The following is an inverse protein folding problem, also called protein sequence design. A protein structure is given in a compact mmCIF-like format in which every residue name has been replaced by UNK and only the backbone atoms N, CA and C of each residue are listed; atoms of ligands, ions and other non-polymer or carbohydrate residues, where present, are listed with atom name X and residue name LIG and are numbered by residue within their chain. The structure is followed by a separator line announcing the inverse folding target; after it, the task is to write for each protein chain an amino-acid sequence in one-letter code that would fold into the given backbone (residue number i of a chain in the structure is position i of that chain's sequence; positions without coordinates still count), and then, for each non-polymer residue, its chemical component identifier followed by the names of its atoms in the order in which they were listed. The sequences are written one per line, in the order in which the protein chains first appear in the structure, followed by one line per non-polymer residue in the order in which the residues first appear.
data_IF_976521818133
#
_entry.id   IF_976521818133
#
_cell.length_a   1.000
_cell.length_b   1.000
_cell.length_c   1.000
_cell.angle_alpha   90.00
_cell.angle_beta   90.00
_cell.angle_gamma   90.00
#
_symmetry.space_group_name_H-M   'P 1'
#
loop_
_entity.id
_entity.type
_entity.pdbx_description
1 polymer ?
#
# COMPACT_ATOMS: atom_id res chain seq x y z
N UNK A 1 13.85 47.16 -2.20
CA UNK A 1 13.59 46.14 -2.07
C UNK A 1 13.62 45.86 -0.86
N UNK A 2 12.57 45.63 -0.10
CA UNK A 2 11.99 45.45 1.43
C UNK A 2 12.84 44.37 1.42
N UNK A 3 13.45 43.57 2.21
CA UNK A 3 13.71 42.65 2.99
C UNK A 3 12.42 42.56 4.13
N UNK A 4 11.71 40.93 3.17
CA UNK A 4 10.80 40.62 4.52
C UNK A 4 11.47 39.99 5.08
N UNK A 5 11.79 40.34 6.57
CA UNK A 5 12.12 39.98 7.36
C UNK A 5 11.15 38.33 7.85
N UNK A 6 11.99 37.32 7.01
CA UNK A 6 11.49 35.99 7.32
C UNK A 6 10.94 35.74 9.24
N UNK A 7 9.66 35.85 9.46
CA UNK A 7 9.49 35.99 11.02
C UNK A 7 10.04 34.39 11.65
N UNK A 8 10.41 34.74 12.79
CA UNK A 8 11.40 33.56 13.45
C UNK A 8 10.22 32.61 13.16
N UNK A 9 10.83 31.00 12.46
CA UNK A 9 10.54 30.17 12.48
C UNK A 9 9.74 29.31 13.53
N UNK A 10 8.47 28.76 13.27
CA UNK A 10 7.96 28.01 14.28
C UNK A 10 7.95 27.11 15.02
N UNK A 11 8.62 26.62 13.97
CA UNK A 11 9.57 25.55 14.29
C UNK A 11 11.10 25.76 14.81
N UNK A 12 11.62 25.80 16.00
CA UNK A 12 12.96 26.03 16.03
C UNK A 12 13.69 25.11 15.42
N UNK A 13 15.41 25.54 15.15
CA UNK A 13 16.42 25.59 14.07
C UNK A 13 16.67 23.72 14.86
N UNK A 14 16.92 23.94 16.40
CA UNK A 14 17.39 22.74 17.06
C UNK A 14 16.29 21.54 17.12
N UNK A 15 15.22 22.07 17.29
CA UNK A 15 13.76 20.98 16.95
C UNK A 15 13.51 20.26 15.99
N UNK A 16 13.70 21.37 15.08
CA UNK A 16 13.75 20.79 13.36
C UNK A 16 14.82 19.94 13.20
N UNK A 17 16.46 20.09 13.36
CA UNK A 17 17.43 19.53 13.35
C UNK A 17 16.99 17.80 14.03
N UNK A 18 16.98 18.04 15.45
CA UNK A 18 16.27 17.46 16.11
C UNK A 18 15.47 15.71 15.51
N UNK A 19 14.22 16.35 15.53
CA UNK A 19 13.62 15.60 14.73
C UNK A 19 13.77 15.64 13.21
N UNK A 20 14.41 15.97 12.84
CA UNK A 20 15.04 15.20 11.10
C UNK A 20 16.05 14.41 10.94
N UNK A 21 17.31 14.72 11.94
CA UNK A 21 18.05 13.85 12.32
C UNK A 21 18.04 12.78 13.10
N UNK A 22 17.25 12.29 13.86
CA UNK A 22 17.56 11.62 14.76
C UNK A 22 16.23 10.73 14.88
N UNK A 23 15.25 10.99 14.16
CA UNK A 23 14.12 10.56 14.16
C UNK A 23 13.68 10.18 12.31
N UNK A 24 13.15 11.15 11.31
CA UNK A 24 12.18 11.16 10.82
C UNK A 24 13.61 10.27 9.42
N UNK A 25 14.69 10.69 9.19
CA UNK A 25 15.69 10.34 8.48
C UNK A 25 15.92 8.57 8.60
N UNK A 26 16.50 8.13 10.04
CA UNK A 26 16.81 6.75 10.27
C UNK A 26 15.79 5.96 10.19
N UNK A 27 14.21 6.52 10.74
CA UNK A 27 13.19 5.22 10.46
C UNK A 27 12.66 5.19 9.10
N UNK A 28 12.57 6.54 8.07
CA UNK A 28 12.46 5.85 6.97
C UNK A 28 13.83 5.42 6.00
N UNK A 29 15.26 5.15 6.54
CA UNK A 29 15.67 3.96 5.76
C UNK A 29 15.51 2.69 6.00
N UNK A 30 15.47 2.71 7.65
CA UNK A 30 14.97 1.56 8.25
C UNK A 30 13.17 1.04 7.03
N UNK A 31 12.39 1.70 7.23
CA UNK A 31 11.19 1.38 6.73
C UNK A 31 11.48 0.97 5.23
N UNK A 32 12.62 1.97 4.60
CA UNK A 32 12.84 1.38 3.13
C UNK A 32 13.41 0.42 2.69
N UNK A 33 14.29 0.20 3.91
CA UNK A 33 15.18 -1.38 3.76
C UNK A 33 13.95 -2.62 4.01
N UNK A 34 13.48 -2.57 5.10
CA UNK A 34 12.09 -3.64 5.01
C UNK A 34 11.31 -3.51 3.86
N UNK A 35 10.44 -2.36 3.08
CA UNK A 35 10.50 -2.12 1.95
C UNK A 35 10.85 -3.27 0.92
N UNK A 36 12.02 -2.83 0.56
CA UNK A 36 12.98 -3.50 -0.25
C UNK A 36 12.69 -4.79 0.03
N UNK A 37 13.31 -6.18 1.31
CA UNK A 37 13.32 -7.25 1.62
C UNK A 37 11.50 -7.85 1.68
N UNK A 38 10.67 -7.00 1.84
CA UNK A 38 9.29 -7.41 1.85
C UNK A 38 8.79 -7.29 0.11
N UNK A 39 9.21 -6.65 -0.01
CA UNK A 39 8.47 -6.70 -1.31
C UNK A 39 9.40 -7.64 -2.42
N UNK A 40 10.68 -7.81 -2.46
CA UNK A 40 11.18 -8.92 -2.79
C UNK A 40 10.79 -10.06 -2.61
N UNK A 41 10.23 -10.43 -1.64
CA UNK A 41 9.67 -11.96 -0.96
C UNK A 41 8.78 -11.97 -1.57
N UNK A 42 7.83 -10.76 -1.51
CA UNK A 42 6.58 -10.67 -1.85
C UNK A 42 6.67 -11.23 -3.70
N UNK A 43 7.29 -10.45 -4.41
CA UNK A 43 7.43 -10.81 -5.97
C UNK A 43 7.74 -11.99 -5.88
N UNK A 44 8.81 -13.09 -5.44
CA UNK A 44 9.17 -14.19 -5.15
C UNK A 44 8.03 -15.60 -5.51
N UNK A 45 7.23 -15.03 -4.01
CA UNK A 45 6.11 -15.36 -4.00
C UNK A 45 5.14 -15.92 -4.56
N UNK A 46 5.15 -14.96 -5.22
CA UNK A 46 3.62 -14.23 -6.18
C UNK A 46 4.20 -15.27 -7.06
N UNK A 47 4.88 -14.59 -8.04
CA UNK A 47 5.65 -15.68 -9.14
C UNK A 47 5.47 -16.99 -9.23
N UNK A 48 5.70 -17.94 -7.90
CA UNK A 48 5.45 -19.35 -7.70
C UNK A 48 3.94 -19.67 -7.31
N UNK A 49 2.87 -18.71 -7.41
CA UNK A 49 2.02 -19.22 -7.39
C UNK A 49 1.19 -19.57 -8.49
N UNK A 50 1.64 -20.62 -9.42
CA UNK A 50 1.08 -20.78 -10.89
C UNK A 50 0.03 -22.04 -10.62
N UNK A 51 -1.00 -21.32 -11.36
CA UNK A 51 -1.12 -20.90 -12.43
C UNK A 51 -1.75 -19.31 -11.77
N UNK A 52 -1.15 -17.92 -11.85
CA UNK A 52 -1.75 -17.08 -11.73
C UNK A 52 -3.22 -16.67 -11.53
N UNK A 53 -4.15 -15.90 -10.72
CA UNK A 53 -5.13 -15.07 -11.04
C UNK A 53 -4.91 -13.81 -11.39
N UNK A 54 -5.69 -13.30 -11.60
CA UNK A 54 -5.72 -11.62 -11.66
C UNK A 54 -5.37 -10.88 -10.90
N UNK A 55 -5.49 -11.55 -9.32
CA UNK A 55 -5.33 -10.54 -7.71
C UNK A 55 -3.75 -11.15 -7.58
N UNK A 56 -3.33 -12.50 -7.72
CA UNK A 56 -1.71 -12.57 -7.88
C UNK A 56 -1.13 -11.86 -8.87
N UNK A 57 -1.79 -11.30 -10.05
CA UNK A 57 -0.71 -10.93 -11.29
C UNK A 57 -0.81 -9.45 -10.65
N UNK A 58 -1.85 -8.92 -9.90
CA UNK A 58 -2.27 -7.43 -9.19
C UNK A 58 -0.91 -7.23 -8.39
N UNK A 59 -0.90 -8.07 -7.66
CA UNK A 59 -0.21 -8.04 -6.24
C UNK A 59 0.96 -8.12 -6.45
N UNK A 60 1.57 -8.64 -7.61
CA UNK A 60 3.11 -8.85 -7.99
C UNK A 60 2.97 -7.49 -8.64
N UNK A 61 2.37 -7.23 -9.35
CA UNK A 61 2.63 -5.68 -10.18
C UNK A 61 2.77 -4.10 -9.04
N UNK A 62 2.23 -4.64 -8.11
CA UNK A 62 2.02 -3.60 -6.76
C UNK A 62 3.73 -3.82 -5.86
N UNK A 63 4.00 -4.87 -5.55
CA UNK A 63 5.09 -5.12 -5.27
C UNK A 63 6.54 -4.66 -6.10
N UNK A 64 6.10 -5.29 -7.46
CA UNK A 64 7.34 -4.01 -7.94
C UNK A 64 7.39 -2.88 -8.01
N UNK A 65 6.11 -2.15 -8.21
CA UNK A 65 6.58 -0.82 -7.89
C UNK A 65 6.93 0.06 -6.88
N UNK A 66 6.41 -1.38 -5.61
CA UNK A 66 6.89 -0.38 -3.71
C UNK A 66 8.37 -0.80 -3.99
N UNK A 67 9.04 -2.46 -3.95
CA UNK A 67 10.36 -2.63 -4.59
C UNK A 67 11.19 -1.26 -5.58
N UNK A 68 10.22 -0.74 -6.31
CA UNK A 68 11.25 0.18 -7.24
C UNK A 68 11.19 1.36 -5.87
N UNK A 69 10.72 1.75 -5.53
CA UNK A 69 9.89 3.25 -4.50
C UNK A 69 11.23 2.79 -3.69
N UNK A 70 11.04 1.79 -2.80
CA UNK A 70 11.89 1.46 -2.14
C UNK A 70 13.38 1.68 -1.92
N UNK A 71 13.93 0.50 -3.28
CA UNK A 71 15.09 0.88 -4.07
C UNK A 71 15.88 2.40 -4.37
N UNK A 72 14.74 3.31 -4.58
CA UNK A 72 15.36 4.51 -4.70
C UNK A 72 15.43 5.20 -3.66
N UNK A 73 14.43 5.17 -2.72
CA UNK A 73 14.19 6.20 -1.28
C UNK A 73 15.59 5.90 -0.59
N UNK A 74 16.42 4.73 -0.87
CA UNK A 74 17.25 4.32 0.66
C UNK A 74 18.46 5.40 0.19
N UNK A 75 19.13 5.35 -1.21
CA UNK A 75 20.02 5.78 -1.76
C UNK A 75 19.89 7.45 -1.44
N UNK A 76 19.04 8.13 -2.15
CA UNK A 76 18.20 9.31 -2.02
C UNK A 76 18.14 9.71 -0.62
N UNK A 77 17.67 8.99 0.82
CA UNK A 77 17.68 9.45 2.48
C UNK A 77 19.11 9.41 2.61
N UNK A 78 20.01 8.47 2.25
CA UNK A 78 21.47 8.80 2.64
C UNK A 78 22.14 9.59 1.85
N UNK A 79 21.93 9.91 1.02
CA UNK A 79 22.84 11.40 0.03
C UNK A 79 21.90 12.69 0.62
N UNK A 80 20.69 12.60 1.60
CA UNK A 80 20.51 13.77 2.49
C UNK A 80 21.17 13.68 3.94
N UNK A 81 21.14 12.69 4.10
CA UNK A 81 21.81 12.65 5.23
C UNK A 81 23.33 13.25 5.27
N UNK A 82 23.60 12.64 4.25
CA UNK A 82 25.44 13.07 3.99
C UNK A 82 25.36 14.56 4.13
N UNK A 83 24.67 15.28 3.50
CA UNK A 83 24.29 16.64 3.31
C UNK A 83 23.78 17.54 4.54
N UNK A 84 23.45 16.45 5.08
CA UNK A 84 23.00 17.23 6.68
C UNK A 84 24.31 17.42 7.56
N UNK A 85 25.31 16.33 7.45
CA UNK A 85 26.52 16.62 7.92
C UNK A 85 27.65 17.03 7.09
N UNK A 86 27.29 18.14 6.23
CA UNK A 86 28.17 19.15 5.55
C UNK A 86 28.47 18.85 4.30
N UNK A 87 28.35 17.48 3.96
CA UNK A 87 29.02 17.17 2.68
C UNK A 87 28.15 17.80 1.73
N UNK A 88 28.84 18.45 0.86
CA UNK A 88 28.18 19.07 -0.30
C UNK A 88 28.01 18.54 -1.58
N UNK A 89 29.47 17.42 -1.82
CA UNK A 89 29.99 17.00 -3.00
C UNK A 89 30.42 16.03 -2.55
N UNK A 90 30.48 14.78 -3.68
CA UNK A 90 31.37 13.22 -3.54
C UNK A 90 32.01 13.51 -4.87
N UNK A 91 33.38 13.76 -5.08
CA UNK A 91 34.18 13.20 -6.39
C UNK A 91 33.58 14.03 -7.37
N UNK A 92 33.77 15.26 -6.96
CA UNK A 92 33.05 16.61 -7.49
C UNK A 92 31.69 16.86 -8.21
N UNK A 93 31.05 15.58 -7.64
CA UNK A 93 29.65 15.71 -8.09
C UNK A 93 28.64 16.17 -6.85
N UNK A 94 28.25 16.84 -7.07
CA UNK A 94 27.07 17.95 -6.36
C UNK A 94 26.06 17.27 -5.62
N UNK A 95 25.99 16.85 -4.51
CA UNK A 95 24.95 15.60 -4.25
C UNK A 95 23.41 16.24 -4.18
N UNK A 96 23.12 17.59 -4.43
CA UNK A 96 22.08 18.23 -4.36
C UNK A 96 21.45 17.87 -5.67
N UNK A 97 22.47 17.91 -6.65
CA UNK A 97 22.45 17.80 -7.94
C UNK A 97 22.05 16.30 -8.34
N UNK A 98 22.60 15.30 -7.86
CA UNK A 98 22.19 13.84 -7.69
C UNK A 98 20.69 13.82 -7.32
N UNK A 99 20.88 13.83 -5.99
CA UNK A 99 19.19 13.91 -4.83
C UNK A 99 18.34 14.00 -6.88
N UNK A 100 18.54 15.22 -7.27
CA UNK A 100 17.51 15.68 -7.83
C UNK A 100 17.37 15.26 -9.57
N UNK A 101 18.67 14.79 -9.67
CA UNK A 101 18.43 13.91 -11.48
C UNK A 101 18.26 12.53 -10.89
N UNK A 102 18.46 12.09 -10.05
CA UNK A 102 18.10 10.11 -10.10
C UNK A 102 17.04 10.32 -9.32
N UNK A 103 16.25 10.81 -7.90
CA UNK A 103 15.30 10.43 -7.10
C UNK A 103 14.16 11.11 -7.09
N UNK A 104 14.24 12.34 -7.73
CA UNK A 104 13.39 13.53 -7.31
C UNK A 104 11.94 12.96 -7.81
N UNK A 105 11.68 12.71 -9.01
CA UNK A 105 10.79 12.54 -9.72
C UNK A 105 10.23 10.51 -10.10
N UNK A 106 11.80 10.53 -9.71
CA UNK A 106 11.43 8.79 -9.97
C UNK A 106 10.98 7.87 -8.84
N UNK A 107 11.02 8.38 -7.22
CA UNK A 107 10.10 8.37 -6.24
C UNK A 107 9.51 8.01 -6.54
N UNK A 108 8.74 9.40 -6.49
CA UNK A 108 7.06 10.09 -6.57
C UNK A 108 6.61 9.34 -8.05
N UNK A 109 7.09 9.04 -9.16
CA UNK A 109 6.65 7.77 -10.23
C UNK A 109 6.18 6.58 -9.68
N UNK A 110 7.07 5.80 -8.42
CA UNK A 110 6.76 4.50 -8.54
C UNK A 110 5.52 4.35 -7.41
N UNK A 111 5.71 5.59 -6.28
CA UNK A 111 4.65 5.90 -5.82
C UNK A 111 3.11 5.80 -6.36
N UNK A 112 3.22 7.12 -7.57
CA UNK A 112 2.07 6.65 -8.01
C UNK A 112 1.36 5.91 -8.95
N UNK A 113 2.39 4.95 -9.19
CA UNK A 113 2.07 3.44 -10.18
C UNK A 113 1.38 2.73 -9.10
N UNK A 114 1.58 2.64 -7.94
CA UNK A 114 1.54 2.37 -6.42
C UNK A 114 0.28 2.07 -6.34
N UNK A 115 -0.25 4.01 -6.33
CA UNK A 115 -1.45 4.48 -5.96
C UNK A 115 -2.56 3.84 -6.94
N UNK A 116 -2.18 4.05 -8.38
CA UNK A 116 -3.09 3.44 -9.35
C UNK A 116 -3.53 2.05 -9.43
N UNK A 117 -2.40 1.17 -9.50
CA UNK A 117 -2.48 0.12 -9.15
C UNK A 117 -3.69 -0.49 -8.20
N UNK A 118 -3.27 0.23 -6.91
CA UNK A 118 -4.35 0.20 -5.97
C UNK A 118 -5.59 0.49 -5.67
N UNK A 119 -5.70 1.43 -6.68
CA UNK A 119 -7.21 1.75 -7.24
C UNK A 119 -7.77 1.00 -8.03
N UNK A 120 -7.29 0.78 -9.02
CA UNK A 120 -7.78 -0.56 -9.83
C UNK A 120 -8.08 -1.81 -9.05
N UNK A 121 -7.10 -2.68 -8.32
CA UNK A 121 -7.39 -3.56 -7.73
C UNK A 121 -8.70 -3.54 -6.47
N UNK A 122 -9.37 -1.99 -6.02
CA UNK A 122 -10.07 -1.50 -5.03
C UNK A 122 -11.54 -1.59 -6.09
N UNK A 123 -11.59 -1.48 -7.03
CA UNK A 123 -12.27 -1.21 -8.32
C UNK A 123 -12.57 -2.18 -8.34
N UNK A 124 -11.79 -3.40 -8.90
CA UNK A 124 -11.97 -4.72 -9.43
C UNK A 124 -12.61 -5.58 -8.28
N UNK A 125 -12.57 -5.48 -7.03
CA UNK A 125 -12.59 -6.08 -5.62
C UNK A 125 -14.13 -5.68 -5.05
N UNK A 126 -14.81 -4.49 -5.61
CA UNK A 126 -15.69 -3.30 -4.69
C UNK A 126 -16.94 -3.85 -6.16
N UNK A 127 -16.38 -4.37 -7.52
CA UNK A 127 -17.04 -4.54 -8.20
C UNK A 127 -17.48 -6.01 -8.14
N UNK A 128 -16.50 -6.97 -7.94
CA UNK A 128 -17.22 -8.53 -7.21
C UNK A 128 -17.69 -8.29 -6.26
N UNK A 129 -17.86 -7.45 -5.51
CA UNK A 129 -19.12 -7.42 -4.81
C UNK A 129 -20.32 -6.98 -4.88
N UNK A 130 -20.48 -6.10 -5.77
CA UNK A 130 -21.67 -5.74 -6.67
C UNK A 130 -22.13 -6.59 -7.66
N UNK A 131 -21.46 -6.66 -8.38
CA UNK A 131 -21.67 -7.72 -9.36
C UNK A 131 -20.46 -8.71 -9.97
N UNK A 132 -20.88 -9.87 -9.31
CA UNK A 132 -19.76 -10.97 -9.60
C UNK A 132 -19.91 -11.74 -10.46
N UNK A 133 -20.90 -11.94 -11.06
CA UNK A 133 -20.82 -12.43 -12.45
C UNK A 133 -20.19 -11.54 -13.77
N UNK A 134 -20.61 -10.34 -13.83
CA UNK A 134 -19.62 -9.65 -14.64
C UNK A 134 -18.09 -9.45 -14.29
N UNK A 135 -17.28 -9.66 -12.92
CA UNK A 135 -16.31 -9.36 -13.26
C UNK A 135 -15.13 -10.60 -13.78
N UNK A 136 -16.03 -11.64 -13.60
CA UNK A 136 -15.68 -12.71 -14.08
C UNK A 136 -15.50 -12.58 -15.74
N UNK A 137 -16.32 -11.87 -16.06
CA UNK A 137 -16.23 -11.35 -17.66
C UNK A 137 -15.71 -10.14 -18.18
N UNK A 138 -15.45 -9.27 -17.27
CA UNK A 138 -14.67 -8.04 -17.60
C UNK A 138 -13.33 -8.11 -17.15
N UNK A 139 -12.63 -8.77 -16.43
CA UNK A 139 -11.64 -9.04 -15.13
C UNK A 139 -10.90 -10.22 -16.00
N UNK A 140 -10.22 -10.11 -17.24
CA UNK A 140 -10.12 -11.75 -17.71
C UNK A 140 -8.33 -11.63 -17.72
N UNK A 141 -7.30 -12.29 -17.16
CA UNK A 141 -5.81 -12.52 -16.74
C UNK A 141 -5.12 -11.41 -18.15
N UNK A 142 -5.76 -11.64 -19.15
CA UNK A 142 -4.95 -11.03 -20.08
C UNK A 142 -5.29 -9.79 -20.23
N UNK A 143 -6.82 -9.24 -19.66
CA UNK A 143 -6.97 -7.80 -19.51
C UNK A 143 -6.67 -7.03 -18.80
N UNK A 144 -5.97 -7.76 -17.42
CA UNK A 144 -5.25 -7.03 -16.28
C UNK A 144 -4.27 -7.03 -16.24
N UNK A 145 -3.09 -7.80 -17.36
CA UNK A 145 -1.80 -7.33 -17.65
C UNK A 145 -2.10 -6.54 -18.34
N UNK A 146 -2.43 -6.53 -19.80
CA UNK A 146 -2.81 -4.75 -19.86
C UNK A 146 -2.93 -3.88 -19.62
N UNK A 147 -3.87 -3.90 -18.29
CA UNK A 147 -3.85 -2.97 -18.15
C UNK A 147 -3.26 -2.08 -16.99
N UNK A 148 -2.51 -3.03 -16.57
CA UNK A 148 -1.38 -3.02 -15.43
C UNK A 148 -0.46 -2.12 -16.31
N UNK A 149 0.09 -2.86 -17.32
CA UNK A 149 1.49 -2.35 -18.38
C UNK A 149 0.55 -0.87 -18.70
N UNK A 150 -0.31 -1.03 -19.09
CA UNK A 150 -1.15 0.69 -19.44
C UNK A 150 -0.84 1.68 -18.15
N UNK A 151 -1.02 1.29 -17.07
CA UNK A 151 -0.75 2.22 -15.60
C UNK A 151 0.93 2.66 -15.62
N UNK A 152 1.76 1.48 -15.85
CA UNK A 152 3.04 1.84 -15.63
C UNK A 152 3.66 2.84 -16.63
N UNK A 153 3.16 3.07 -18.23
CA UNK A 153 3.42 3.55 -19.33
C UNK A 153 3.04 4.85 -19.25
N UNK A 154 1.95 4.50 -18.86
CA UNK A 154 0.95 5.77 -18.92
C UNK A 154 1.64 7.04 -17.55
N UNK A 155 1.99 6.49 -16.91
CA UNK A 155 2.40 7.10 -15.83
C UNK A 155 3.62 7.58 -16.17
N UNK A 156 4.35 6.67 -16.47
CA UNK A 156 6.19 6.89 -16.97
C UNK A 156 6.10 8.00 -17.79
N UNK A 157 5.26 7.79 -19.07
CA UNK A 157 5.24 9.44 -20.07
C UNK A 157 4.67 10.29 -19.51
N UNK A 158 3.88 10.91 -18.27
CA UNK A 158 3.11 11.70 -17.44
C UNK A 158 4.91 12.28 -16.90
N UNK A 159 5.64 11.44 -16.41
CA UNK A 159 6.66 12.13 -16.03
C UNK A 159 7.89 12.66 -16.89
N UNK A 160 7.63 12.09 -18.01
CA UNK A 160 9.20 12.14 -19.09
C UNK A 160 9.32 13.68 -19.35
N UNK A 161 8.97 14.41 -19.58
CA UNK A 161 8.66 15.60 -19.59
C UNK A 161 9.85 16.93 -18.16
N UNK A 162 9.51 16.11 -17.66
CA UNK A 162 10.68 16.36 -16.61
C UNK A 162 12.43 16.12 -16.55
N UNK A 163 12.31 14.96 -16.98
CA UNK A 163 13.43 14.27 -17.28
C UNK A 163 14.29 14.75 -18.36
N UNK A 164 13.49 15.57 -19.40
CA UNK A 164 14.30 16.26 -20.47
C UNK A 164 14.58 17.52 -19.83
N UNK A 165 14.34 18.34 -19.02
CA UNK A 165 14.52 19.68 -18.94
C UNK A 165 15.81 20.17 -18.31
N UNK A 166 16.33 19.33 -17.82
CA UNK A 166 17.77 19.63 -17.15
C UNK A 166 18.79 18.86 -17.71
N UNK A 167 20.17 19.39 -17.69
CA UNK A 167 21.22 18.93 -17.98
C UNK A 167 22.42 18.54 -17.03
N UNK A 168 22.92 18.08 -16.76
CA UNK A 168 24.60 17.93 -15.81
C UNK A 168 25.59 18.71 -16.05
N UNK A 169 26.12 19.92 -15.76
CA UNK A 169 27.04 20.94 -16.36
C UNK A 169 28.15 21.01 -15.49
N UNK A 170 29.28 20.42 -15.60
CA UNK A 170 30.62 21.43 -14.81
C UNK A 170 30.72 22.65 -15.00
N UNK A 171 30.46 22.94 -13.28
CA UNK A 171 30.40 24.56 -13.04
C UNK A 171 31.93 25.05 -11.90
N UNK A 172 32.61 26.00 -12.27
CA UNK A 172 33.52 25.96 -11.14
C UNK A 172 33.15 26.87 -9.99
N UNK A 173 33.21 26.42 -8.98
CA UNK A 173 32.19 27.46 -8.12
C UNK A 173 33.06 28.81 -7.42
N UNK A 174 32.82 29.56 -6.79
CA UNK A 174 32.98 30.89 -6.67
C UNK A 174 34.17 30.65 -5.76
N UNK A 175 34.18 29.44 -4.55
CA UNK A 175 35.33 29.22 -3.82
C UNK A 175 36.02 28.02 -3.93
N UNK A 176 36.20 27.42 -4.95
CA UNK A 176 36.93 26.62 -5.05
C UNK A 176 37.58 26.74 -6.31
N UNK A 177 38.54 25.85 -6.70
CA UNK A 177 39.55 26.00 -7.98
C UNK A 177 38.91 24.54 -8.63
N UNK A 178 38.28 23.35 -7.90
CA UNK A 178 38.14 22.62 -8.57
C UNK A 178 36.30 22.65 -9.51
N UNK A 179 35.88 22.33 -10.71
CA UNK A 179 35.06 22.12 -11.29
C UNK A 179 34.01 20.96 -10.72
N UNK A 180 32.96 21.40 -10.75
CA UNK A 180 32.06 20.36 -9.45
C UNK A 180 30.65 20.28 -10.55
N UNK A 181 30.16 19.20 -11.33
CA UNK A 181 28.95 18.54 -12.01
C UNK A 181 27.95 19.15 -11.34
N UNK A 182 27.17 19.91 -11.57
CA UNK A 182 25.65 20.40 -11.19
C UNK A 182 24.82 20.13 -11.77
N UNK A 183 24.17 20.48 -11.51
CA UNK A 183 22.39 20.25 -12.30
C UNK A 183 22.32 21.76 -12.95
N UNK A 184 21.56 21.70 -14.21
CA UNK A 184 21.12 23.02 -14.74
C UNK A 184 19.99 22.56 -15.15
N UNK A 185 18.76 23.51 -14.86
CA UNK A 185 17.56 23.68 -15.52
C UNK A 185 17.89 24.14 -16.88
N UNK A 186 17.14 23.52 -18.11
CA UNK A 186 16.70 24.59 -18.66
C UNK A 186 15.36 25.34 -19.06
N UNK A 187 15.25 26.12 -20.03
CA UNK A 187 14.10 26.66 -20.25
C UNK A 187 12.89 25.83 -20.59
N UNK A 188 11.92 25.94 -19.71
CA UNK A 188 10.41 24.84 -19.90
C UNK A 188 10.75 23.97 -18.90
N UNK A 189 11.69 24.21 -17.83
CA UNK A 189 11.67 23.45 -16.33
C UNK A 189 10.36 23.39 -15.57
N UNK A 190 10.31 24.83 -15.37
CA UNK A 190 9.12 25.29 -14.25
C UNK A 190 7.86 24.71 -14.76
N UNK A 191 7.51 24.95 -16.31
CA UNK A 191 6.63 24.75 -16.97
C UNK A 191 6.19 23.04 -16.86
N UNK A 192 6.91 22.31 -17.45
CA UNK A 192 7.05 20.66 -17.31
C UNK A 192 6.97 20.14 -15.69
N UNK A 193 7.66 21.21 -14.91
CA UNK A 193 7.00 20.52 -13.20
C UNK A 193 5.71 21.04 -13.06
N UNK A 194 5.08 21.83 -13.27
CA UNK A 194 3.77 22.47 -13.08
C UNK A 194 2.52 21.49 -14.24
N UNK A 195 2.99 21.33 -15.24
CA UNK A 195 2.21 20.01 -15.96
C UNK A 195 2.28 18.65 -15.02
N UNK A 196 3.70 18.31 -14.41
CA UNK A 196 3.61 17.00 -14.28
C UNK A 196 2.55 17.61 -12.44
N UNK A 197 3.07 18.35 -11.97
CA UNK A 197 2.31 18.44 -10.79
C UNK A 197 0.71 18.75 -10.88
N UNK A 198 0.31 19.27 -11.73
CA UNK A 198 -1.49 19.06 -12.02
C UNK A 198 -1.90 18.08 -12.50
N UNK A 199 -1.17 17.42 -13.32
CA UNK A 199 -1.60 16.16 -14.36
C UNK A 199 -1.25 14.79 -13.14
N UNK A 200 -0.84 14.92 -12.29
CA UNK A 200 0.21 13.60 -11.39
C UNK A 200 -0.04 13.61 -9.98
N UNK A 201 0.12 14.99 -9.46
CA UNK A 201 0.17 15.94 -8.36
C UNK A 201 -1.48 15.39 -7.44
N UNK A 202 -1.64 16.71 -7.09
CA UNK A 202 -3.06 16.75 -6.33
C UNK A 202 -4.23 15.79 -6.77
N UNK A 203 -4.48 16.82 -7.89
CA UNK A 203 -6.27 15.97 -8.86
C UNK A 203 -5.99 14.88 -8.75
N UNK A 204 -5.32 13.52 -9.34
CA UNK A 204 -5.18 12.46 -9.81
C UNK A 204 -4.99 11.84 -8.00
N UNK A 205 -4.40 12.18 -6.89
CA UNK A 205 -4.33 11.67 -5.74
C UNK A 205 -5.76 11.52 -4.77
N UNK A 206 -6.23 13.22 -5.02
CA UNK A 206 -7.38 13.27 -4.43
C UNK A 206 -8.62 12.07 -5.26
N UNK A 207 -8.47 12.00 -6.47
CA UNK A 207 -9.22 10.96 -7.16
C UNK A 207 -9.47 9.82 -6.84
N UNK A 208 -8.39 9.31 -6.77
CA UNK A 208 -7.65 7.80 -6.26
C UNK A 208 -8.14 7.45 -4.93
N UNK A 209 -7.87 8.35 -3.90
CA UNK A 209 -8.26 8.64 -2.10
C UNK A 209 -9.91 8.47 -2.72
N UNK A 210 -10.89 9.56 -3.26
CA UNK A 210 -12.23 8.85 -3.46
C UNK A 210 -12.35 8.01 -3.79
N UNK A 211 -11.94 7.42 -4.79
CA UNK A 211 -12.30 6.02 -5.15
C UNK A 211 -11.70 4.63 -4.50
N UNK A 212 -10.44 4.85 -4.03
CA UNK A 212 -10.51 3.64 -2.78
C UNK A 212 -11.14 3.99 -1.66
N UNK A 213 -11.70 5.17 -1.64
CA UNK A 213 -12.48 4.78 -0.06
C UNK A 213 -14.18 4.31 -0.49
N UNK A 214 -14.88 5.10 -1.09
CA UNK A 214 -15.63 4.62 -1.85
C UNK A 214 -15.74 2.85 -2.04
N UNK A 215 -14.71 2.66 -2.80
CA UNK A 215 -14.50 1.13 -2.87
C UNK A 215 -14.29 0.08 -1.62
N UNK A 216 -13.83 0.88 -0.85
CA UNK A 216 -13.43 0.51 0.72
C UNK A 216 -14.89 0.27 1.51
N UNK A 217 -15.87 1.03 1.33
CA UNK A 217 -17.16 1.10 1.95
C UNK A 217 -17.51 0.31 1.41
N UNK A 218 -18.19 -0.03 0.08
CA UNK A 218 -18.23 -0.93 -0.75
C UNK A 218 -18.19 -2.61 -0.54
N UNK A 219 -16.80 -2.66 -0.36
CA UNK A 219 -16.14 -4.05 0.24
C UNK A 219 -16.71 -4.24 1.80
N UNK A 220 -16.86 -3.49 2.58
CA UNK A 220 -17.05 -3.09 4.10
C UNK A 220 -18.94 -3.88 4.18
N UNK A 221 -19.14 -3.39 3.54
CA UNK A 221 -20.67 -3.36 3.36
C UNK A 221 -21.04 -4.75 2.41
N UNK A 222 -20.28 -5.29 1.95
CA UNK A 222 -20.77 -6.67 0.93
C UNK A 222 -20.06 -7.43 1.80
N UNK A 223 -18.76 -7.39 2.57
CA UNK A 223 -18.58 -8.39 3.69
C UNK A 223 -19.67 -8.91 4.72
N UNK A 224 -20.38 -7.24 5.19
CA UNK A 224 -21.29 -7.74 6.50
C UNK A 224 -22.34 -8.25 5.66
N UNK A 225 -22.94 -8.15 4.67
CA UNK A 225 -23.83 -8.45 4.09
C UNK A 225 -23.89 -10.15 3.75
N UNK A 226 -22.55 -10.62 3.88
CA UNK A 226 -22.40 -12.02 3.52
C UNK A 226 -22.14 -12.65 5.32
N UNK A 227 -21.78 -11.74 5.87
CA UNK A 227 -21.57 -12.18 7.80
C UNK A 227 -23.05 -12.37 7.82
N UNK A 228 -23.98 -11.86 7.77
CA UNK A 228 -25.02 -11.50 8.19
C UNK A 228 -26.26 -12.59 7.85
N UNK A 229 -26.09 -13.41 6.27
CA UNK A 229 -26.54 -14.15 5.64
C UNK A 229 -26.12 -15.61 6.32
N UNK A 230 -25.11 -15.70 6.88
CA UNK A 230 -24.31 -17.13 7.22
C UNK A 230 -25.02 -17.05 8.50
N UNK A 231 -25.00 -15.91 9.09
CA UNK A 231 -25.75 -16.14 10.73
C UNK A 231 -27.41 -16.36 11.08
N UNK A 232 -27.94 -16.10 9.68
CA UNK A 232 -29.49 -16.17 9.73
C UNK A 232 -29.68 -17.62 8.95
N UNK A 233 -28.77 -18.02 8.38
CA UNK A 233 -29.13 -19.88 7.73
C UNK A 233 -28.53 -20.23 8.57
N UNK A 234 -27.44 -19.87 9.71
CA UNK A 234 -27.01 -20.91 10.96
C UNK A 234 -27.84 -21.01 11.89
N UNK A 235 -28.68 -19.98 12.36
CA UNK A 235 -29.59 -19.90 13.49
C UNK A 235 -31.08 -20.25 12.90
N UNK A 236 -31.68 -20.41 11.90
CA UNK A 236 -32.49 -21.16 10.79
C UNK A 236 -32.44 -22.55 10.89
N UNK A 237 -31.32 -23.16 10.87
CA UNK A 237 -30.97 -24.70 10.78
C UNK A 237 -31.09 -25.00 12.51
N UNK A 238 -30.09 -24.02 13.27
CA UNK A 238 -30.61 -24.92 14.89
C UNK A 238 -31.97 -24.42 15.80
N UNK A 239 -32.86 -23.47 14.97
CA UNK A 239 -34.50 -23.16 15.37
C UNK A 239 -35.63 -24.51 14.56
N UNK A 240 -34.68 -25.02 13.72
CA UNK A 240 -35.41 -26.05 13.00
C UNK A 240 -35.28 -27.38 13.43
N UNK A 241 -34.00 -27.93 14.08
CA UNK A 241 -33.15 -28.73 14.55
C UNK A 241 -34.12 -28.97 16.48
N UNK A 242 -34.42 -27.90 16.85
CA UNK A 242 -35.07 -27.98 17.94
C UNK A 242 -36.73 -28.23 18.18
N UNK A 243 -37.26 -28.09 17.06
CA UNK A 243 -39.22 -28.53 16.99
C UNK A 243 -39.23 -29.95 16.36
N UNK A 244 -38.18 -31.07 16.41
CA UNK A 244 -38.14 -32.51 16.30
C UNK A 244 -38.06 -33.20 17.66
N UNK A 245 -37.95 -32.87 19.10
CA UNK A 245 -37.97 -33.82 20.33
C UNK A 245 -39.90 -34.06 20.09
N UNK A 246 -39.88 -34.98 20.22
CA UNK A 246 -41.45 -36.02 20.23
C UNK A 246 -41.58 -35.95 21.51
N UNK A 247 -42.70 -35.24 21.71
CA UNK A 247 -43.61 -35.44 23.67
C UNK A 247 -43.16 -37.38 24.02
N UNK A 248 -42.44 -37.08 24.96
CA UNK A 248 -42.38 -38.67 25.86
C UNK A 248 -43.27 -38.96 26.01
N UNK A 249 -44.09 -40.01 25.36
CA UNK A 249 -45.24 -40.72 26.19
C UNK A 249 -45.14 -40.99 27.40
N UNK A 250 -45.88 -40.92 28.36
CA UNK A 250 -45.73 -40.99 30.15
C UNK A 250 -46.64 -42.76 29.35
N UNK A 251 -45.93 -44.05 30.41
CA UNK A 251 -46.07 -45.28 30.38
C UNK A 251 -45.36 -45.81 32.35
N UNK A 252 -46.99 -46.19 32.94
CA UNK A 252 -46.12 -46.20 34.27
C UNK A 252 -45.95 -47.32 34.52
N UNK A 253 -45.04 -47.22 36.26
CA UNK A 253 -44.04 -48.14 36.37
C UNK A 253 -44.45 -49.74 37.55
N UNK A 254 -44.29 -50.70 36.60
CA UNK A 254 -44.16 -51.90 37.23
C UNK A 254 -43.16 -52.93 36.53
N UNK A 255 -42.55 -53.37 37.37
CA UNK A 255 -42.06 -54.99 37.95
C UNK A 255 -40.79 -55.33 36.96
N UNK A 256 -39.54 -55.11 38.40
CA UNK A 256 -38.15 -55.82 37.93
C UNK A 256 -38.63 -57.12 37.36
N UNK A 257 -36.90 -57.97 36.32
CA UNK A 257 -35.55 -58.02 37.08
C UNK A 257 -34.60 -58.35 36.00
N UNK A 258 -33.53 -59.30 35.93
CA UNK A 258 -32.59 -57.87 34.98
C UNK A 258 -31.49 -59.46 33.91
N UNK A 259 -31.20 -58.76 32.90
CA UNK A 259 -30.19 -59.65 32.51
C UNK A 259 -29.04 -58.87 31.54
N UNK A 260 -28.11 -58.57 31.92
CA UNK A 260 -26.68 -58.09 31.39
C UNK A 260 -26.63 -58.63 30.18
N UNK A 261 -26.58 -57.43 29.27
CA UNK A 261 -25.01 -57.53 28.37
C UNK A 261 -24.57 -56.04 28.37
N UNK A 262 -23.26 -55.65 28.58
CA UNK A 262 -22.39 -54.91 28.08
C UNK A 262 -22.62 -53.82 27.49
N UNK A 263 -22.04 -52.62 27.90
CA UNK A 263 -21.70 -51.54 27.47
C UNK A 263 -20.88 -51.20 26.45
N UNK A 264 -21.65 -50.19 25.57
CA UNK A 264 -20.46 -49.49 24.63
C UNK A 264 -20.79 -47.86 24.60
N UNK A 265 -20.18 -47.00 25.01
CA UNK A 265 -20.66 -45.80 24.94
C UNK A 265 -20.57 -45.53 23.72
N UNK A 266 -21.64 -45.01 22.60
CA UNK A 266 -21.74 -44.43 21.45
C UNK A 266 -20.91 -43.19 21.60
N UNK A 267 -20.11 -43.15 20.59
CA UNK A 267 -19.25 -41.60 20.10
C UNK A 267 -20.10 -40.85 19.54
N UNK A 268 -20.46 -40.01 20.35
CA UNK A 268 -21.44 -38.58 19.83
C UNK A 268 -20.06 -37.92 18.67
N UNK A 269 -20.33 -39.01 17.51
CA UNK A 269 -19.95 -38.04 16.43
C UNK A 269 -20.82 -37.05 15.92
N UNK A 270 -20.18 -36.11 16.76
CA UNK A 270 -20.65 -34.59 16.31
C UNK A 270 -19.76 -34.04 14.81
N UNK A 271 -20.86 -35.08 13.94
CA UNK A 271 -20.50 -34.94 12.36
C UNK A 271 -20.39 -33.05 12.16
N UNK A 272 -19.16 -32.57 12.00
CA UNK A 272 -18.51 -31.33 11.70
C UNK A 272 -19.51 -31.29 9.90
N UNK A 273 -20.32 -30.72 9.36
CA UNK A 273 -20.71 -30.68 8.57
C UNK A 273 -19.46 -30.64 7.18
N UNK A 274 -19.18 -31.87 6.40
CA UNK A 274 -18.33 -31.53 5.64
C UNK A 274 -18.51 -30.09 4.62
N UNK A 275 -17.46 -29.01 4.95
CA UNK A 275 -18.54 -27.88 3.58
C UNK A 275 -18.36 -28.47 2.23
N UNK A 276 -19.71 -28.20 1.58
CA UNK A 276 -19.66 -28.11 0.66
C UNK A 276 -18.44 -27.23 -0.49
N UNK A 277 -18.69 -27.84 -1.95
CA UNK A 277 -17.58 -27.23 -2.48
C UNK A 277 -17.62 -25.64 -3.07
N UNK A 278 -19.14 -25.10 -3.20
CA UNK A 278 -19.73 -24.02 -3.29
C UNK A 278 -19.65 -23.19 -1.99
N UNK A 279 -19.68 -23.77 -0.81
CA UNK A 279 -19.22 -22.71 0.48
C UNK A 279 -17.25 -22.55 0.37
N UNK A 280 -16.40 -23.78 -0.04
CA UNK A 280 -15.07 -23.54 -0.12
C UNK A 280 -14.59 -22.45 -1.18
N UNK A 281 -15.51 -22.59 -1.70
CA UNK A 281 -15.24 -21.20 -3.07
C UNK A 281 -15.56 -19.78 -2.68
N UNK A 282 -16.95 -19.57 -1.65
CA UNK A 282 -17.00 -18.41 -1.46
C UNK A 282 -16.59 -17.71 -0.15
N UNK A 283 -16.10 -18.81 0.64
CA UNK A 283 -15.08 -18.78 1.93
C UNK A 283 -13.45 -18.24 0.83
N UNK A 284 -12.99 -18.93 0.00
CA UNK A 284 -11.94 -18.36 -0.64
C UNK A 284 -12.14 -16.69 -1.30
N UNK A 285 -13.37 -16.27 -1.79
CA UNK A 285 -13.44 -15.15 -2.42
C UNK A 285 -13.52 -14.20 -1.68
N UNK A 286 -14.37 -14.39 0.04
CA UNK A 286 -14.44 -13.22 0.92
C UNK A 286 -12.91 -13.09 1.50
N UNK A 287 -11.60 -14.55 1.55
CA UNK A 287 -10.37 -13.92 1.91
C UNK A 287 -9.89 -12.89 1.25
N UNK A 288 -10.16 -13.29 -0.72
CA UNK A 288 -9.78 -12.13 -1.26
C UNK A 288 -9.61 -10.65 -0.93
N UNK A 289 -11.15 -10.47 -1.24
CA UNK A 289 -12.05 -9.69 -0.96
C UNK A 289 -11.56 -8.68 0.75
N UNK A 290 -11.10 -9.55 1.76
CA UNK A 290 -10.45 -8.72 3.08
C UNK A 290 -9.23 -8.06 2.57
N UNK A 291 -8.50 -9.15 1.91
CA UNK A 291 -6.88 -8.90 1.89
C UNK A 291 -6.79 -7.22 0.76
N UNK A 292 -8.11 -6.99 -0.31
CA UNK A 292 -7.59 -5.79 -0.72
C UNK A 292 -8.48 -4.75 -0.18
N UNK A 293 -9.22 -5.03 0.69
CA UNK A 293 -10.13 -4.27 2.06
C UNK A 293 -9.32 -3.79 2.84
N UNK A 294 -8.30 -4.70 3.84
CA UNK A 294 -7.07 -4.26 4.28
C UNK A 294 -6.36 -3.36 3.40
N UNK A 295 -5.28 -4.00 2.28
CA UNK A 295 -4.77 -2.86 1.69
C UNK A 295 -5.19 -1.78 1.31
N UNK A 296 -6.27 -1.32 0.78
CA UNK A 296 -7.23 0.47 0.49
C UNK A 296 -7.24 0.62 1.91
N UNK A 297 -7.59 0.25 2.84
CA UNK A 297 -8.01 1.08 4.08
C UNK A 297 -6.45 1.69 4.38
N UNK A 298 -5.58 0.90 4.49
CA UNK A 298 -4.20 1.03 4.66
C UNK A 298 -3.53 2.20 3.74
N UNK A 299 -4.08 1.76 2.29
CA UNK A 299 -3.37 2.88 1.99
C UNK A 299 -4.05 4.04 1.75
N UNK A 300 -5.67 4.46 2.08
CA UNK A 300 -6.49 5.33 2.77
C UNK A 300 -5.89 6.14 3.62
N UNK A 301 -5.86 5.22 5.02
CA UNK A 301 -4.76 6.16 6.35
C UNK A 301 -3.50 6.39 5.77
N UNK A 302 -2.70 5.65 5.29
CA UNK A 302 -1.17 6.46 5.01
C UNK A 302 -1.27 8.00 4.13
N UNK A 303 -1.97 7.71 2.98
CA UNK A 303 -1.66 8.81 1.91
C UNK A 303 -2.59 9.86 1.83
N UNK A 304 -3.57 9.65 3.27
CA UNK A 304 -4.68 10.86 3.67
C UNK A 304 -3.62 12.34 3.93
N UNK A 305 -2.85 11.94 4.91
CA UNK A 305 -1.95 13.02 5.43
C UNK A 305 -0.91 13.77 4.17
N UNK A 306 -0.83 12.86 2.65
CA UNK A 306 -0.77 13.63 1.93
C UNK A 306 -1.54 14.77 0.79
N UNK A 307 -3.00 14.30 1.39
CA UNK A 307 -3.59 15.29 0.47
C UNK A 307 -3.86 16.23 1.02
N UNK A 308 -4.03 15.92 2.76
CA UNK A 308 -3.67 17.78 3.63
C UNK A 308 -2.88 18.47 3.67
N UNK A 309 -1.23 17.99 3.21
CA UNK A 309 0.05 18.27 2.58
C UNK A 309 -0.38 19.18 1.28
N UNK A 310 -0.94 18.48 0.52
CA UNK A 310 -1.25 19.48 -0.79
C UNK A 310 -1.91 20.67 -0.60
N UNK A 311 -3.30 20.34 0.39
CA UNK A 311 -4.46 21.55 0.71
C UNK A 311 -3.61 22.52 1.62
N UNK A 312 -2.47 22.90 2.06
CA UNK A 312 -1.91 23.47 3.13
C UNK A 312 -0.84 24.05 1.92
N UNK A 313 -0.31 23.06 1.29
CA UNK A 313 1.00 24.02 -0.01
C UNK A 313 0.08 25.33 -1.15
N UNK A 314 -1.30 24.55 -1.22
CA UNK A 314 -1.71 25.34 -2.08
C UNK A 314 -2.28 26.87 -1.21
N UNK A 315 -2.79 26.47 -0.35
CA UNK A 315 -3.85 27.49 0.57
C UNK A 315 -2.83 28.56 1.22
N UNK A 316 -1.84 28.06 1.88
CA UNK A 316 -1.14 28.60 2.57
C UNK A 316 0.50 28.95 1.56
N UNK A 317 0.77 30.60 1.33
CA UNK A 317 1.83 30.27 0.55
C UNK A 317 2.79 30.29 0.73
N UNK A 318 3.58 31.03 2.07
CA UNK A 318 4.25 30.95 3.17
C UNK A 318 4.61 29.32 3.30
N UNK A 319 3.83 28.06 3.04
CA UNK A 319 4.22 26.61 3.26
C UNK A 319 5.29 25.82 2.12
N UNK A 320 6.66 26.81 1.99
CA UNK A 320 7.58 26.75 1.45
C UNK A 320 8.48 26.28 1.72
N UNK A 321 9.82 26.18 0.61
CA UNK A 321 11.13 26.35 0.79
C UNK A 321 11.60 27.37 1.58
N UNK A 322 12.40 28.09 2.20
CA UNK A 322 12.78 29.35 2.20
C UNK A 322 11.88 30.41 2.39
N UNK A 323 10.41 30.20 2.96
CA UNK A 323 9.72 30.89 3.34
C UNK A 323 9.40 30.68 5.00
N UNK A 324 8.31 31.41 5.77
CA UNK A 324 8.34 31.14 6.92
C UNK A 324 7.64 30.08 7.76
N UNK A 325 7.16 28.73 6.87
CA UNK A 325 6.60 27.37 7.58
C UNK A 325 8.08 26.75 7.05
N UNK A 326 9.30 26.96 6.39
CA UNK A 326 9.76 26.16 6.13
C UNK A 326 10.62 24.78 6.49
N UNK A 327 10.55 24.99 7.90
CA UNK A 327 10.78 23.66 9.00
C UNK A 327 10.18 22.57 9.03
N UNK A 328 8.42 23.31 9.25
CA UNK A 328 7.26 22.67 9.12
C UNK A 328 7.29 21.78 7.61
N UNK A 329 7.33 22.71 6.66
CA UNK A 329 7.46 22.03 5.72
C UNK A 329 8.41 20.59 4.99
N UNK A 330 9.61 21.29 5.33
CA UNK A 330 9.88 19.95 5.05
C UNK A 330 9.95 18.78 6.10
N UNK A 331 9.61 19.24 7.59
CA UNK A 331 9.58 17.93 8.19
C UNK A 331 8.10 17.26 7.96
N UNK A 332 7.13 17.35 7.46
CA UNK A 332 5.73 16.76 6.93
C UNK A 332 6.14 16.53 5.80
N UNK A 333 6.92 17.03 4.47
CA UNK A 333 7.19 15.98 3.72
C UNK A 333 8.19 14.68 4.01
N UNK A 334 9.06 14.34 4.90
CA UNK A 334 9.65 13.56 5.89
C UNK A 334 8.63 12.41 6.29
N UNK A 335 7.92 13.16 7.00
CA UNK A 335 6.91 12.05 7.33
C UNK A 335 5.70 11.41 6.69
N UNK A 336 5.49 12.02 5.37
CA UNK A 336 5.04 11.52 4.10
C UNK A 336 5.34 10.52 3.22
N UNK A 337 7.05 11.03 3.12
CA UNK A 337 7.18 9.52 2.88
C UNK A 337 7.78 8.59 3.74
N UNK A 338 7.40 8.77 5.23
CA UNK A 338 7.56 7.87 5.79
C UNK A 338 6.07 7.04 6.01
N UNK A 339 5.09 7.49 5.85
CA UNK A 339 3.87 7.17 5.53
C UNK A 339 3.86 6.16 4.12
N UNK A 340 4.32 7.06 3.25
CA UNK A 340 4.22 6.20 1.79
C UNK A 340 5.15 4.54 1.93
N UNK A 341 6.09 4.98 2.64
CA UNK A 341 6.98 3.53 2.78
C UNK A 341 6.45 2.71 3.84
N UNK A 342 6.02 2.47 4.89
CA UNK A 342 4.89 2.19 5.13
C UNK A 342 3.97 1.40 4.33
N UNK A 343 3.52 2.11 3.53
CA UNK A 343 2.17 1.60 2.81
C UNK A 343 2.76 0.42 1.82
N UNK A 344 3.81 0.51 1.54
CA UNK A 344 4.07 -0.36 0.65
C UNK A 344 5.15 -1.84 1.45
N UNK A 345 5.19 -1.36 2.82
CA UNK A 345 6.19 -2.65 3.46
C UNK A 345 5.30 -3.28 4.37
N UNK A 346 4.23 -2.86 4.72
CA UNK A 346 3.41 -3.63 5.37
C UNK A 346 2.21 -4.77 4.62
N UNK A 347 1.90 -4.41 3.17
CA UNK A 347 1.94 -5.54 2.42
C UNK A 347 1.80 -7.16 2.54
N UNK A 348 3.03 -7.56 3.12
CA UNK A 348 3.45 -8.74 3.55
C UNK A 348 2.83 -9.75 4.33
N UNK A 349 2.67 -8.59 5.67
CA UNK A 349 1.61 -9.31 6.59
C UNK A 349 -0.18 -9.45 6.98
N UNK A 350 -0.48 -8.45 5.51
CA UNK A 350 -1.80 -9.01 5.27
C UNK A 350 -1.98 -10.30 4.42
N UNK A 351 -0.78 -10.47 3.58
CA UNK A 351 -0.81 -11.79 2.67
C UNK A 351 -0.90 -12.75 3.93
N UNK A 352 0.17 -12.51 4.53
CA UNK A 352 0.31 -13.71 5.39
C UNK A 352 -0.68 -14.53 6.48
N UNK A 353 -1.24 -13.20 6.29
CA UNK A 353 -2.78 -13.73 7.71
C UNK A 353 -4.07 -14.13 6.72
N UNK A 354 -3.97 -12.90 5.45
CA UNK A 354 -5.30 -13.72 5.06
C UNK A 354 -5.34 -14.29 3.44
N UNK A 355 -4.10 -14.94 2.74
CA UNK A 355 -3.71 -15.66 1.77
C UNK A 355 -3.28 -16.81 2.01
N UNK A 356 -3.92 -18.21 2.22
CA UNK A 356 -3.45 -19.46 2.77
C UNK A 356 -2.68 -19.84 1.76
N UNK A 357 -2.46 -19.63 0.44
CA UNK A 357 -1.90 -19.81 -0.45
C UNK A 357 -0.06 -19.08 -0.27
N UNK A 358 -0.70 -17.86 -0.44
CA UNK A 358 1.03 -17.10 -0.01
C UNK A 358 1.65 -17.60 1.29
N UNK A 359 0.89 -17.47 2.01
CA UNK A 359 1.61 -18.33 3.67
C UNK A 359 2.22 -19.81 3.61
N UNK A 360 1.40 -20.65 3.02
CA UNK A 360 2.47 -21.93 2.66
C UNK A 360 3.68 -21.84 1.76
N UNK A 361 3.52 -20.72 1.06
CA UNK A 361 4.52 -21.15 -0.11
C UNK A 361 5.94 -20.03 0.85
N UNK A 362 5.92 -19.08 1.68
CA UNK A 362 6.42 -17.95 2.66
C UNK A 362 6.93 -19.04 3.53
N UNK A 363 6.03 -20.75 4.26
CA UNK A 363 6.65 -20.85 5.08
C UNK A 363 7.95 -22.03 4.83
N UNK A 364 7.03 -22.31 3.32
CA UNK A 364 7.87 -23.30 2.23
C UNK A 364 9.24 -22.85 1.90
N UNK A 365 9.19 -21.73 1.64
CA UNK A 365 10.76 -21.00 1.04
C UNK A 365 11.31 -20.50 1.85
N UNK A 366 11.00 -19.86 2.94
CA UNK A 366 11.92 -18.83 4.12
C UNK A 366 11.81 -19.35 5.97
N UNK A 367 11.06 -20.68 5.75
CA UNK A 367 10.84 -20.66 7.41
C UNK A 367 11.10 -22.77 7.20
N UNK A 368 11.88 -23.02 5.92
CA UNK A 368 12.66 -24.74 6.24
C UNK A 368 13.61 -24.71 7.39
N UNK A 369 13.37 -24.60 8.59
CA UNK A 369 13.99 -25.78 9.64
C UNK A 369 13.66 -27.33 9.39
#
# INVERSE_FOLDING_TARGET
MNSYAIGSPLVSEDLFNILRRAFIIPTNIVFACFGIINNLANIIIFTKMTPMDTMTISFTALAVSDLFYSCLSVPSLIVNALMQSGIRSLYNVDLRSLVFVLFLYQIPLFHKISIAITTFMSCERSLCVVKPFLVKQIFTKRRVVIILIAIYVSLTALFMPVFTTAKLVWRKPFNRTTRTLRLHALPGRFTAENVVQLSVGFPLVLATEVIISIAAVLMATGLRRHQQFRQDVASSITKSGRGKEKPALQTDPSQATPTSTESNPGEDQTRTPASTPAESASSKEQRLIKTVFIVAVTHVVTNSPQLIYYVVYYLEPEFQIAKRYNNIYILSGGLINLLNSLNGMVNIFVYLSLNMKYKMLFKKLFCRM
#
